data_IF_070223055762
#
_entry.id   IF_070223055762
#
_cell.length_a   1.000
_cell.length_b   1.000
_cell.length_c   1.000
_cell.angle_alpha   90.00
_cell.angle_beta   90.00
_cell.angle_gamma   90.00
#
_symmetry.space_group_name_H-M   'P 1'
#
loop_
_entity.id
_entity.type
_entity.pdbx_description
1 polymer ?
#
# COMPACT_ATOMS: atom_id res chain seq x y z
N UNK A 1 28.13 -63.32 5.67
CA UNK A 1 27.62 -64.04 6.88
C UNK A 1 26.10 -63.65 7.02
N UNK A 2 25.32 -64.25 6.84
CA UNK A 2 24.05 -65.22 7.23
C UNK A 2 22.96 -64.46 8.07
N UNK A 3 21.51 -64.12 8.20
CA UNK A 3 20.76 -65.61 7.59
C UNK A 3 19.54 -64.65 7.67
N UNK A 4 18.64 -64.09 6.44
CA UNK A 4 17.31 -65.50 6.06
C UNK A 4 16.40 -66.06 7.14
N UNK A 5 15.33 -65.79 7.26
CA UNK A 5 14.18 -66.70 7.42
C UNK A 5 12.78 -66.11 7.05
N UNK A 6 12.28 -65.98 6.36
CA UNK A 6 11.14 -67.01 6.15
C UNK A 6 9.61 -66.07 7.00
N UNK A 7 8.87 -66.26 6.25
CA UNK A 7 7.19 -66.68 6.01
C UNK A 7 6.79 -66.82 7.16
N UNK A 8 5.48 -66.29 7.01
CA UNK A 8 3.91 -66.95 7.68
C UNK A 8 2.85 -66.22 7.07
N UNK A 9 2.31 -66.33 5.98
CA UNK A 9 0.70 -65.94 5.56
C UNK A 9 -0.52 -66.57 6.59
N UNK A 10 -0.71 -65.66 7.15
CA UNK A 10 -2.25 -66.22 7.01
C UNK A 10 -3.49 -65.11 7.04
N UNK A 11 -4.28 -65.64 6.27
CA UNK A 11 -5.35 -65.12 5.65
C UNK A 11 -6.63 -65.08 6.34
N UNK A 12 -7.16 -64.52 6.88
CA UNK A 12 -8.41 -64.22 7.45
C UNK A 12 -9.31 -63.41 6.64
N UNK A 13 -10.39 -64.04 6.17
CA UNK A 13 -11.46 -63.21 5.51
C UNK A 13 -12.10 -62.94 6.52
N UNK A 14 -12.64 -61.62 6.87
CA UNK A 14 -14.02 -60.73 7.52
C UNK A 14 -15.02 -60.51 7.01
N UNK A 15 -16.29 -61.36 6.59
CA UNK A 15 -17.12 -60.08 5.67
C UNK A 15 -17.69 -58.53 6.32
N UNK A 16 -18.33 -57.77 5.43
CA UNK A 16 -19.21 -57.11 5.94
C UNK A 16 -19.48 -56.09 6.89
N UNK A 17 -19.43 -55.29 6.77
CA UNK A 17 -20.27 -54.08 7.15
C UNK A 17 -20.34 -52.74 6.84
N UNK A 18 -21.14 -52.62 5.78
CA UNK A 18 -21.61 -51.10 4.65
C UNK A 18 -22.37 -50.41 6.11
N UNK A 19 -21.42 -49.34 6.67
CA UNK A 19 -22.21 -48.05 7.79
C UNK A 19 -22.10 -47.29 6.81
N UNK A 20 -23.15 -46.22 6.50
CA UNK A 20 -23.28 -45.29 6.16
C UNK A 20 -22.58 -44.28 6.58
N UNK A 21 -21.31 -43.33 5.86
CA UNK A 21 -20.93 -42.07 5.63
C UNK A 21 -21.63 -41.11 6.23
N UNK A 22 -22.11 -40.78 7.48
CA UNK A 22 -22.60 -39.50 7.84
C UNK A 22 -21.65 -38.38 7.66
N UNK A 23 -22.12 -37.31 6.51
CA UNK A 23 -21.41 -36.10 6.39
C UNK A 23 -21.42 -35.34 8.01
N UNK A 24 -20.30 -34.93 7.65
CA UNK A 24 -20.07 -34.02 8.50
C UNK A 24 -20.74 -32.55 8.14
N UNK A 25 -21.53 -31.74 8.42
CA UNK A 25 -21.82 -30.70 8.29
C UNK A 25 -20.33 -29.15 8.59
N UNK A 26 -19.62 -29.25 8.87
CA UNK A 26 -18.38 -28.11 8.85
C UNK A 26 -17.27 -28.83 7.69
N UNK A 27 -17.85 -27.59 6.94
CA UNK A 27 -17.56 -27.54 5.74
C UNK A 27 -17.09 -25.74 6.12
N UNK A 28 -16.16 -25.26 6.26
CA UNK A 28 -16.41 -23.83 6.65
C UNK A 28 -16.75 -23.08 5.32
N UNK A 29 -17.49 -22.45 5.93
CA UNK A 29 -18.09 -21.03 4.97
C UNK A 29 -16.97 -20.40 4.56
N UNK A 30 -16.82 -20.78 2.68
CA UNK A 30 -16.02 -19.43 2.34
C UNK A 30 -16.48 -18.32 2.18
N UNK A 31 -15.84 -17.63 3.48
CA UNK A 31 -15.66 -16.31 4.07
C UNK A 31 -15.88 -15.46 2.29
N UNK A 32 -16.51 -15.46 1.69
CA UNK A 32 -17.23 -14.33 0.77
C UNK A 32 -16.46 -12.85 1.12
N UNK A 33 -15.37 -12.84 0.99
CA UNK A 33 -14.59 -11.41 1.00
C UNK A 33 -15.30 -10.63 0.24
N UNK A 34 -16.48 -9.63 0.61
CA UNK A 34 -16.99 -8.85 0.70
C UNK A 34 -16.11 -7.48 0.06
N UNK A 35 -15.61 -8.03 -1.11
CA UNK A 35 -14.72 -6.40 -1.80
C UNK A 35 -15.50 -5.50 -1.89
N UNK A 36 -15.57 -4.27 -0.84
CA UNK A 36 -16.63 -3.25 -0.54
C UNK A 36 -15.82 -2.22 -2.35
N UNK A 37 -16.62 -2.56 -3.14
CA UNK A 37 -16.03 -2.42 -4.42
C UNK A 37 -16.73 -0.61 -4.82
N UNK A 38 -17.55 -0.25 -3.41
CA UNK A 38 -17.72 1.56 -3.96
C UNK A 38 -17.52 2.27 -2.63
N UNK A 39 -16.31 1.64 -2.21
CA UNK A 39 -15.34 2.83 -1.38
C UNK A 39 -14.37 3.66 -1.85
N UNK A 40 -14.13 4.83 -1.52
CA UNK A 40 -13.18 5.20 -2.01
C UNK A 40 -12.29 6.34 -0.80
N UNK A 41 -10.81 6.22 -0.72
CA UNK A 41 -10.27 6.87 -0.12
C UNK A 41 -9.82 8.13 -1.11
N UNK A 42 -10.04 9.39 -0.36
CA UNK A 42 -9.55 10.80 -1.06
C UNK A 42 -8.53 11.56 -0.22
N UNK A 43 -7.08 11.80 -0.30
CA UNK A 43 -6.24 12.05 0.34
C UNK A 43 -6.09 13.62 -0.21
N UNK A 44 -6.18 15.15 0.45
CA UNK A 44 -5.71 16.09 0.04
C UNK A 44 -5.17 16.87 0.77
N UNK A 45 -3.73 17.53 0.43
CA UNK A 45 -3.19 18.52 0.27
C UNK A 45 -2.78 19.78 0.09
N UNK A 46 -2.74 20.72 0.20
CA UNK A 46 -1.64 21.98 -0.39
C UNK A 46 -0.36 22.36 -0.22
N UNK A 47 -0.15 22.40 -1.72
CA UNK A 47 1.43 22.73 -2.24
C UNK A 47 1.43 23.98 -2.61
N UNK A 48 2.92 24.20 -1.83
CA UNK A 48 3.24 25.54 -1.73
C UNK A 48 4.61 25.32 -2.84
N UNK A 49 4.89 25.83 -3.80
CA UNK A 49 6.26 25.77 -4.54
C UNK A 49 7.50 26.54 -3.97
N UNK A 50 8.45 25.96 -3.47
CA UNK A 50 9.49 26.78 -3.75
C UNK A 50 10.15 26.52 -4.32
N UNK A 51 11.21 28.56 -4.41
CA UNK A 51 11.62 29.10 -5.62
C UNK A 51 13.12 27.94 -5.74
N UNK A 52 13.57 27.25 -5.00
CA UNK A 52 15.11 26.70 -4.34
C UNK A 52 14.90 25.25 -5.37
N UNK A 53 16.42 25.14 -5.91
CA UNK A 53 16.50 23.91 -6.43
C UNK A 53 16.69 22.42 -6.12
N UNK A 54 16.64 22.42 -5.00
CA UNK A 54 16.92 21.09 -4.07
C UNK A 54 15.58 21.02 -3.28
N UNK A 55 14.43 21.19 -3.66
CA UNK A 55 13.04 21.08 -3.51
C UNK A 55 11.98 20.60 -4.39
N UNK A 56 10.68 20.50 -3.80
CA UNK A 56 9.45 20.43 -4.53
C UNK A 56 9.50 19.15 -4.76
N UNK A 57 9.77 17.88 -4.55
CA UNK A 57 9.88 16.58 -5.15
C UNK A 57 9.06 16.23 -3.62
N UNK A 58 7.99 15.18 -4.19
CA UNK A 58 6.72 14.33 -3.44
C UNK A 58 6.45 13.27 -4.16
N UNK A 59 5.80 12.61 -2.72
CA UNK A 59 5.18 11.20 -3.15
C UNK A 59 4.18 10.98 -2.55
N UNK A 60 2.78 10.39 -3.09
CA UNK A 60 1.72 9.86 -2.22
C UNK A 60 1.41 8.40 -2.36
N UNK A 61 1.65 7.81 -1.16
CA UNK A 61 1.19 5.86 -1.62
C UNK A 61 0.83 5.28 -0.29
N UNK A 62 0.14 3.95 -0.40
CA UNK A 62 -0.45 3.20 0.72
C UNK A 62 0.45 2.32 0.66
N UNK A 63 0.61 1.80 1.85
CA UNK A 63 1.07 0.66 2.59
C UNK A 63 0.04 -0.14 3.38
N UNK A 64 0.32 -1.44 3.33
CA UNK A 64 -0.36 -2.53 4.17
C UNK A 64 -0.29 -2.20 5.41
N UNK A 65 -0.62 -3.34 6.59
CA UNK A 65 -0.06 -2.73 8.06
C UNK A 65 1.26 -4.04 8.67
N UNK A 66 1.78 -4.49 7.77
CA UNK A 66 2.72 -5.06 7.54
C UNK A 66 4.03 -4.00 7.17
N UNK A 67 3.98 -2.95 6.29
CA UNK A 67 4.78 -2.10 5.65
C UNK A 67 4.66 -2.79 4.26
N UNK A 68 4.26 -3.27 3.85
CA UNK A 68 4.44 -3.44 1.98
C UNK A 68 3.79 -2.82 1.20
N UNK A 69 4.17 -1.73 0.49
CA UNK A 69 4.02 -1.22 -0.70
C UNK A 69 2.57 -1.48 -1.36
N UNK A 70 1.32 -0.87 -1.46
CA UNK A 70 0.34 -1.68 -2.08
C UNK A 70 0.21 -0.68 -3.29
N UNK A 71 0.23 0.35 -3.24
CA UNK A 71 0.12 1.44 -4.24
C UNK A 71 0.70 2.90 -4.34
N UNK A 72 1.02 3.46 -5.36
CA UNK A 72 1.44 4.86 -5.46
C UNK A 72 0.76 5.17 -6.62
N UNK A 73 0.38 6.26 -5.76
CA UNK A 73 -0.72 7.31 -5.92
C UNK A 73 -0.26 8.38 -7.31
N UNK A 74 0.77 8.94 -6.69
CA UNK A 74 1.35 9.63 -7.01
C UNK A 74 3.18 9.39 -6.59
N UNK A 75 4.46 9.65 -7.62
CA UNK A 75 5.47 10.58 -7.59
C UNK A 75 5.67 11.32 -8.43
N UNK A 76 6.79 12.32 -7.78
CA UNK A 76 7.61 13.52 -8.93
C UNK A 76 8.03 13.20 -9.74
N UNK A 77 8.05 13.09 -11.28
CA UNK A 77 8.38 12.59 -12.13
C UNK A 77 9.84 12.63 -12.28
N UNK A 78 10.84 13.97 -11.98
CA UNK A 78 12.09 13.88 -11.44
C UNK A 78 12.78 12.89 -10.92
N UNK A 79 11.93 12.24 -9.90
CA UNK A 79 12.36 10.50 -8.62
C UNK A 79 12.04 9.87 -9.94
N UNK A 80 10.77 9.52 -10.16
CA UNK A 80 10.22 8.73 -10.88
C UNK A 80 11.35 8.20 -11.74
N UNK A 81 11.77 8.73 -12.93
CA UNK A 81 12.92 9.05 -13.47
C UNK A 81 14.03 8.86 -13.19
N UNK A 82 14.26 8.54 -12.10
CA UNK A 82 15.97 8.09 -11.50
C UNK A 82 16.40 9.76 -11.21
N UNK A 83 16.21 10.17 -10.70
CA UNK A 83 16.39 11.95 -9.98
C UNK A 83 16.87 12.09 -8.61
N UNK A 84 16.55 10.60 -8.08
CA UNK A 84 17.13 10.44 -6.97
C UNK A 84 18.45 9.30 -6.87
N UNK A 85 18.97 9.04 -7.93
CA UNK A 85 20.60 8.84 -8.44
C UNK A 85 21.47 9.71 -8.39
N UNK A 86 21.20 11.03 -8.65
CA UNK A 86 21.51 12.26 -8.06
C UNK A 86 21.50 12.97 -7.54
N UNK A 87 20.03 12.94 -6.63
CA UNK A 87 19.94 14.08 -5.25
C UNK A 87 19.14 12.26 -3.96
N UNK A 88 20.04 11.73 -3.42
CA UNK A 88 19.77 10.58 -2.98
C UNK A 88 18.39 10.90 -1.98
N UNK A 89 18.62 12.50 -1.85
CA UNK A 89 17.51 13.15 -1.13
C UNK A 89 16.15 13.40 -1.46
N UNK A 90 15.67 13.09 -2.39
CA UNK A 90 14.51 13.27 -3.47
C UNK A 90 13.74 11.44 -2.68
N UNK A 91 12.62 12.42 -2.06
CA UNK A 91 11.61 11.19 -1.10
C UNK A 91 12.15 9.98 -1.16
N UNK A 92 13.59 9.60 0.32
CA UNK A 92 13.76 8.71 0.68
C UNK A 92 13.59 7.62 0.92
N UNK A 93 12.58 8.15 1.36
CA UNK A 93 11.38 7.14 1.88
C UNK A 93 10.41 6.17 0.98
N UNK A 94 10.46 6.80 -0.06
CA UNK A 94 9.17 6.03 -0.60
C UNK A 94 10.07 5.46 -1.99
N UNK A 95 11.26 5.88 -2.10
CA UNK A 95 12.64 5.58 -3.05
C UNK A 95 13.15 4.20 -2.43
N UNK A 96 12.92 3.82 -1.29
CA UNK A 96 13.57 2.83 -0.43
C UNK A 96 12.48 1.90 -0.03
N UNK A 97 10.98 2.27 -0.64
CA UNK A 97 10.21 1.19 0.22
C UNK A 97 9.15 0.95 -1.87
N UNK A 98 9.19 1.44 -2.62
CA UNK A 98 8.97 1.10 -3.91
C UNK A 98 9.86 0.73 -4.61
N UNK A 99 11.14 0.54 -4.70
CA UNK A 99 12.36 0.49 -5.18
C UNK A 99 12.01 0.63 -6.78
N UNK A 100 12.23 1.61 -7.23
CA UNK A 100 11.45 2.18 -8.57
C UNK A 100 12.88 2.10 -9.55
N UNK A 101 13.98 1.58 -9.00
CA UNK A 101 15.27 1.15 -9.87
C UNK A 101 14.77 -0.82 -10.37
N UNK A 102 13.70 -0.89 -10.39
CA UNK A 102 13.28 -2.52 -10.41
C UNK A 102 12.03 -2.34 -11.59
N UNK A 103 11.41 -1.29 -11.43
CA UNK A 103 10.01 -0.64 -11.93
C UNK A 103 10.05 -0.51 -13.39
N UNK A 104 9.88 -0.97 -14.50
CA UNK A 104 9.85 -0.39 -16.07
C UNK A 104 9.45 0.49 -16.40
N UNK A 105 9.70 1.36 -17.50
CA UNK A 105 9.25 2.69 -17.92
C UNK A 105 7.61 2.61 -18.03
N UNK A 106 7.05 1.94 -18.33
CA UNK A 106 5.11 2.23 -18.20
C UNK A 106 4.61 1.98 -16.51
N UNK A 107 5.34 1.32 -16.11
CA UNK A 107 4.99 1.39 -14.38
C UNK A 107 5.21 2.80 -14.00
N UNK A 108 6.44 2.77 -13.67
CA UNK A 108 6.89 4.71 -13.63
C UNK A 108 6.14 5.84 -14.40
N UNK A 109 5.83 5.70 -15.46
CA UNK A 109 5.20 6.65 -15.95
C UNK A 109 3.51 6.29 -15.58
N UNK A 110 3.34 5.40 -15.37
CA UNK A 110 1.51 5.48 -14.53
C UNK A 110 1.75 6.09 -13.23
N UNK A 111 2.52 6.06 -12.40
CA UNK A 111 2.80 6.44 -11.54
C UNK A 111 3.20 8.03 -10.79
N UNK A 112 3.84 8.64 -11.95
CA UNK A 112 4.36 9.84 -12.25
C UNK A 112 4.03 10.90 -12.83
N UNK A 113 4.12 12.24 -12.28
CA UNK A 113 3.68 13.01 -12.59
C UNK A 113 4.70 14.49 -13.17
N UNK A 114 4.18 15.60 -13.46
CA UNK A 114 4.86 16.41 -13.60
C UNK A 114 4.67 17.35 -11.87
N UNK A 115 5.72 18.17 -11.68
CA UNK A 115 5.80 18.77 -10.77
C UNK A 115 4.43 19.61 -10.99
N UNK A 116 3.41 19.31 -9.55
CA UNK A 116 2.18 20.49 -9.38
C UNK A 116 2.46 21.78 -9.38
N UNK A 117 1.15 22.44 -10.02
CA UNK A 117 0.91 23.62 -9.49
C UNK A 117 0.61 24.13 -8.54
N UNK A 118 0.77 24.85 -7.81
CA UNK A 118 0.77 25.93 -6.43
C UNK A 118 -1.21 25.68 -6.32
N UNK A 119 -1.15 25.14 -4.87
CA UNK A 119 -2.19 24.94 -4.54
C UNK A 119 -2.84 23.79 -3.49
N UNK A 120 -4.24 23.27 -3.88
CA UNK A 120 -5.29 22.07 -3.73
C UNK A 120 -4.75 21.12 -4.30
N UNK A 121 -4.72 19.98 -3.80
CA UNK A 121 -4.16 18.88 -5.37
C UNK A 121 -5.04 17.33 -3.95
N UNK A 122 -5.21 16.52 -5.17
CA UNK A 122 -6.39 15.48 -4.26
C UNK A 122 -6.32 14.18 -5.36
N UNK A 123 -5.50 13.04 -4.61
CA UNK A 123 -5.21 11.59 -4.96
C UNK A 123 -6.41 10.90 -4.39
N UNK A 124 -6.57 9.87 -5.24
CA UNK A 124 -7.86 8.61 -5.06
C UNK A 124 -7.26 7.54 -4.84
N UNK A 125 -7.83 6.26 -4.09
CA UNK A 125 -7.03 4.98 -4.13
C UNK A 125 -8.27 4.34 -4.17
N UNK A 126 -9.16 3.30 -4.74
CA UNK A 126 -10.36 2.33 -4.87
C UNK A 126 -10.11 1.30 -4.47
N UNK A 127 -8.99 0.84 -3.54
CA UNK A 127 -8.79 -0.55 -3.05
C UNK A 127 -7.97 -1.36 -3.81
N UNK A 128 -7.70 -0.95 -4.72
CA UNK A 128 -6.77 -1.93 -5.91
C UNK A 128 -5.22 -1.61 -5.37
N UNK A 129 -4.90 -2.74 -5.67
CA UNK A 129 -3.30 -2.74 -5.46
C UNK A 129 -2.39 -2.10 -6.98
N UNK A 130 -1.22 -2.37 -7.27
CA UNK A 130 -0.48 -1.50 -7.79
C UNK A 130 -0.72 -2.85 -9.32
N UNK A 131 -1.12 -3.76 -9.47
CA UNK A 131 -1.70 -5.04 -10.41
C UNK A 131 -3.31 -4.63 -10.41
N UNK A 132 -3.71 -3.64 -10.05
CA UNK A 132 -5.18 -3.51 -10.25
C UNK A 132 -6.37 -4.82 -9.59
N UNK A 133 -5.76 -5.54 -8.61
CA UNK A 133 -6.07 -6.28 -7.85
C UNK A 133 -7.29 -6.00 -6.81
N UNK A 134 -7.94 -6.14 -6.07
CA UNK A 134 -8.78 -5.49 -4.93
C UNK A 134 -7.91 -5.95 -3.71
N UNK A 135 -8.24 -5.20 -3.03
CA UNK A 135 -6.90 -5.66 -1.34
C UNK A 135 -7.82 -5.84 -0.16
N UNK A 136 -7.84 -6.68 0.76
CA UNK A 136 -8.65 -7.10 1.46
C UNK A 136 -8.52 -6.09 2.46
N UNK A 137 -10.37 -6.03 3.24
CA UNK A 137 -10.24 -5.69 4.46
C UNK A 137 -9.58 -5.32 5.60
N UNK A 138 -9.38 -4.48 5.91
CA UNK A 138 -8.27 -4.28 7.10
C UNK A 138 -7.18 -2.78 7.27
N UNK A 139 -6.38 -2.86 7.98
CA UNK A 139 -5.58 -1.75 7.93
C UNK A 139 -4.70 -1.41 6.61
N UNK A 140 -4.57 -0.14 6.46
CA UNK A 140 -3.45 0.56 5.67
C UNK A 140 -3.15 1.46 6.05
N UNK A 141 -1.82 1.85 5.65
CA UNK A 141 -1.16 3.39 6.07
C UNK A 141 -1.05 4.36 4.71
N UNK A 142 -1.39 5.67 5.18
CA UNK A 142 -1.37 6.89 4.29
C UNK A 142 -0.20 7.32 4.75
N UNK A 143 0.80 7.36 3.11
CA UNK A 143 1.95 8.26 3.37
C UNK A 143 1.64 9.21 2.36
N UNK A 144 2.35 10.50 2.78
CA UNK A 144 3.01 11.46 1.92
C UNK A 144 4.31 11.89 2.06
N UNK A 145 5.21 12.21 1.53
CA UNK A 145 6.45 12.51 1.58
C UNK A 145 7.01 13.61 0.54
N UNK A 146 7.28 14.76 1.48
CA UNK A 146 7.94 15.69 0.48
C UNK A 146 10.03 16.15 0.69
N UNK A 147 10.28 16.64 -0.17
CA UNK A 147 11.59 16.73 0.41
C UNK A 147 11.33 18.61 0.18
N UNK A 148 11.94 19.32 1.09
CA UNK A 148 11.37 20.25 1.62
C UNK A 148 12.51 21.24 0.99
N UNK A 149 14.36 20.74 1.82
CA UNK A 149 14.93 21.30 0.92
C UNK A 149 15.88 20.26 1.18
N UNK A 150 16.97 20.15 0.07
CA UNK A 150 17.86 18.86 0.13
C UNK A 150 17.60 17.88 1.09
N UNK A 151 18.86 17.56 1.96
CA UNK A 151 18.22 15.85 2.99
C UNK A 151 16.95 16.44 4.01
N UNK A 152 16.19 18.01 4.05
CA UNK A 152 14.76 18.37 5.11
C UNK A 152 13.99 17.88 4.18
N UNK A 153 13.56 16.92 4.96
CA UNK A 153 11.94 16.37 4.77
C UNK A 153 11.18 15.73 5.36
N UNK A 154 9.77 15.81 4.99
CA UNK A 154 8.61 15.93 6.01
C UNK A 154 7.81 14.65 5.55
N UNK A 155 7.44 13.78 6.47
CA UNK A 155 6.55 12.66 6.11
C UNK A 155 5.45 12.59 7.11
N UNK A 156 4.55 13.16 6.20
CA UNK A 156 2.95 12.83 6.54
C UNK A 156 2.62 11.32 6.79
N UNK A 157 1.78 10.67 7.56
CA UNK A 157 1.07 9.61 7.56
C UNK A 157 -0.11 9.10 8.75
N UNK A 158 -0.91 8.47 8.51
CA UNK A 158 -2.32 8.09 8.92
C UNK A 158 -2.42 6.84 8.54
N UNK A 159 -3.34 6.21 9.52
CA UNK A 159 -3.81 4.84 9.38
C UNK A 159 -5.42 4.99 8.42
N UNK A 160 -5.74 4.01 7.85
CA UNK A 160 -7.57 4.03 7.20
C UNK A 160 -7.89 2.52 7.52
N UNK A 161 -9.00 2.23 8.00
CA UNK A 161 -9.36 0.92 7.58
C UNK A 161 -10.22 0.91 6.57
N UNK A 162 -9.68 0.23 5.56
CA UNK A 162 -10.64 0.00 4.70
C UNK A 162 -11.70 -1.64 4.77
N UNK A 163 -13.13 -1.45 4.28
CA UNK A 163 -13.61 -1.98 4.65
C UNK A 163 -14.48 -1.53 6.09
N UNK A 164 -14.07 -0.56 6.57
CA UNK A 164 -14.99 0.01 7.83
C UNK A 164 -15.70 0.84 7.34
N UNK A 165 -16.18 2.11 8.39
CA UNK A 165 -17.29 2.94 8.02
C UNK A 165 -16.77 4.36 7.53
N UNK A 166 -17.14 5.31 6.96
CA UNK A 166 -16.47 6.41 6.49
C UNK A 166 -15.68 7.18 7.74
N UNK A 167 -14.52 7.75 7.28
CA UNK A 167 -13.98 7.88 8.57
C UNK A 167 -12.69 9.50 8.05
N UNK A 168 -13.10 10.28 8.61
CA UNK A 168 -11.95 11.55 8.19
C UNK A 168 -10.32 11.13 9.28
N UNK A 169 -9.77 11.31 8.86
CA UNK A 169 -8.18 10.71 8.64
C UNK A 169 -7.39 11.78 8.90
N UNK A 170 -6.63 12.64 9.87
CA UNK A 170 -5.62 13.49 10.23
C UNK A 170 -4.61 12.80 9.71
N UNK A 171 -3.39 13.14 8.84
CA UNK A 171 -2.06 12.56 8.83
C UNK A 171 -1.25 13.12 9.51
N UNK A 172 -0.44 13.08 10.34
CA UNK A 172 0.49 13.41 11.45
C UNK A 172 1.91 13.72 10.40
N UNK A 173 2.91 14.94 10.71
CA UNK A 173 3.96 15.29 9.87
C UNK A 173 5.02 14.58 10.89
N UNK A 174 5.68 14.69 10.51
CA UNK A 174 7.18 14.31 10.80
C UNK A 174 8.75 14.60 10.08
N UNK A 175 8.87 15.65 10.59
CA UNK A 175 10.05 16.34 9.83
C UNK A 175 11.44 15.85 10.50
N UNK A 176 11.99 15.61 9.43
CA UNK A 176 13.80 15.08 9.52
C UNK A 176 14.86 16.07 10.19
N UNK A 177 14.14 17.44 10.30
CA UNK A 177 15.12 18.56 11.39
C UNK A 177 13.74 19.48 12.15
N UNK A 178 14.22 20.06 13.46
CA UNK A 178 13.74 20.12 14.23
C UNK A 178 12.91 21.58 13.41
N UNK A 179 13.51 22.59 12.50
CA UNK A 179 13.55 24.25 11.95
C UNK A 179 13.77 23.95 10.41
N UNK A 180 13.07 22.91 9.90
CA UNK A 180 13.07 22.73 8.30
C UNK A 180 12.88 24.33 7.43
N UNK A 181 14.11 24.06 6.48
CA UNK A 181 13.51 25.15 5.64
C UNK A 181 12.42 24.81 4.68
N UNK A 182 11.57 25.75 3.99
CA UNK A 182 10.42 25.43 3.39
C UNK A 182 9.30 24.63 4.09
N UNK A 183 9.11 24.46 5.27
CA UNK A 183 8.51 23.55 6.26
C UNK A 183 6.97 23.61 5.51
N UNK A 184 6.12 24.87 5.24
CA UNK A 184 5.06 24.94 4.73
C UNK A 184 4.93 24.16 3.22
N UNK A 185 5.55 23.82 2.22
CA UNK A 185 5.54 23.40 1.10
C UNK A 185 4.83 22.26 1.00
N UNK A 186 4.17 21.62 1.99
CA UNK A 186 3.51 20.69 1.75
C UNK A 186 2.52 20.67 3.37
N UNK A 187 1.10 21.26 3.35
CA UNK A 187 0.32 21.38 4.45
C UNK A 187 -0.98 20.98 4.37
N UNK A 188 -1.67 21.47 5.36
CA UNK A 188 -2.92 20.75 5.20
C UNK A 188 -3.58 18.95 4.71
N UNK A 189 -2.52 18.20 5.32
CA UNK A 189 -3.02 16.75 4.96
C UNK A 189 -4.04 16.50 5.40
N UNK A 190 -4.76 15.90 4.47
CA UNK A 190 -6.09 15.30 5.40
C UNK A 190 -6.08 13.99 4.38
N UNK A 191 -6.97 12.78 5.00
CA UNK A 191 -7.66 11.65 4.12
C UNK A 191 -8.96 11.44 5.04
N UNK A 192 -10.29 11.68 3.71
CA UNK A 192 -11.49 10.97 3.66
C UNK A 192 -11.40 9.73 2.92
N UNK A 193 -12.27 8.84 4.16
CA UNK A 193 -12.36 7.42 3.63
C UNK A 193 -13.66 7.07 3.55
N UNK A 194 -14.70 7.25 2.05
CA UNK A 194 -15.86 6.92 2.21
C UNK A 194 -16.54 5.53 1.61
N UNK A 195 -17.77 5.52 2.24
CA UNK A 195 -18.43 3.79 1.94
C UNK A 195 -19.37 4.69 0.65
N UNK A 196 -19.51 4.51 -0.38
CA UNK A 196 -21.06 5.04 -1.61
C UNK A 196 -21.81 3.69 -1.20
N UNK A 197 -22.85 4.51 -0.61
CA UNK A 197 -23.90 3.10 -0.88
C UNK A 197 -24.54 2.72 -2.10
N UNK A 198 -25.04 1.40 -2.10
CA UNK A 198 -25.30 1.01 -3.22
C UNK A 198 -26.16 1.61 -3.61
N UNK A 199 -26.56 1.64 -4.67
CA UNK A 199 -27.85 2.40 -5.41
C UNK A 199 -28.80 1.20 -5.30
#
# INVERSE_FOLDING_TARGET
MNMMNILMILCLLFSGCTSPVQENPDTPSKNDVTTNSDAVLTIRLNFERSNTIASNQYAVWIENSVGKMVRTLYVSSFTANGGYRRREDCVPTWVARAHPAQMSTDELDAISGATPRIGQHSYTWDGKDEHGNAVADGEYRIYVEGTLYWSSTVLYSGVVRWGGDSQTIRLEPAFSEETPTNRDMITVVTAEYAVIPAK
#
